data_IF_956017342253
#
_entry.id   IF_956017342253
#
_cell.length_a   1.000
_cell.length_b   1.000
_cell.length_c   1.000
_cell.angle_alpha   90.00
_cell.angle_beta   90.00
_cell.angle_gamma   90.00
#
_symmetry.space_group_name_H-M   'P 1'
#
loop_
_entity.id
_entity.type
_entity.pdbx_description
1 polymer ?
#
# COMPACT_ATOMS: atom_id res chain seq x y z
N UNK A 1 -13.54 17.73 -3.64
CA UNK A 1 -12.03 17.56 -3.21
C UNK A 1 -11.57 16.41 -4.32
N UNK A 2 -12.61 15.31 -4.68
CA UNK A 2 -12.09 14.20 -5.64
C UNK A 2 -12.69 14.11 -6.74
N UNK A 3 -13.19 15.39 -7.76
CA UNK A 3 -13.86 15.13 -8.58
C UNK A 3 -13.04 15.53 -9.38
N UNK A 4 -13.20 14.77 -11.35
CA UNK A 4 -12.39 14.83 -12.28
C UNK A 4 -12.10 15.96 -12.62
N UNK A 5 -12.25 17.31 -12.09
CA UNK A 5 -12.30 18.67 -12.60
C UNK A 5 -10.88 19.51 -11.64
N UNK A 6 -10.43 18.48 -10.46
CA UNK A 6 -9.72 19.07 -9.43
C UNK A 6 -8.30 18.47 -9.80
N UNK A 7 -7.06 18.62 -11.09
CA UNK A 7 -6.37 18.17 -11.65
C UNK A 7 -4.68 18.22 -10.75
N UNK A 8 -5.05 18.06 -9.60
CA UNK A 8 -3.86 18.36 -8.47
C UNK A 8 -3.44 16.74 -8.42
N UNK A 9 -2.00 16.53 -8.00
CA UNK A 9 -1.84 14.81 -8.01
C UNK A 9 -2.14 15.17 -6.32
N UNK A 10 -3.05 14.25 -6.05
CA UNK A 10 -3.82 14.01 -4.75
C UNK A 10 -2.47 12.54 -3.87
N UNK A 11 -2.04 13.04 -3.28
CA UNK A 11 -1.00 11.77 -2.33
C UNK A 11 -2.22 10.97 -1.87
N UNK A 12 -3.17 11.79 -1.16
CA UNK A 12 -4.32 11.04 -0.22
C UNK A 12 -4.80 10.03 -1.04
N UNK A 13 -5.11 9.42 -2.13
CA UNK A 13 -5.57 8.48 -2.93
C UNK A 13 -4.19 7.39 -4.14
N UNK A 14 -5.01 6.18 -3.43
CA UNK A 14 -4.11 5.40 -4.46
C UNK A 14 -4.25 5.56 -5.78
N UNK A 15 -2.70 6.08 -6.75
CA UNK A 15 -1.66 5.24 -6.29
C UNK A 15 -0.68 6.09 -5.08
N UNK A 16 -1.17 7.36 -4.85
CA UNK A 16 -0.45 8.30 -3.98
C UNK A 16 -0.55 7.55 -2.67
N UNK A 17 0.56 7.61 -1.65
CA UNK A 17 1.53 7.05 -0.79
C UNK A 17 1.05 7.64 0.65
N UNK A 18 0.30 8.72 0.56
CA UNK A 18 0.09 10.10 1.64
C UNK A 18 -0.85 9.25 2.67
N UNK A 19 -2.23 8.96 2.25
CA UNK A 19 -2.68 7.35 3.19
C UNK A 19 -2.09 6.42 4.17
N UNK A 20 -0.78 6.04 3.74
CA UNK A 20 -0.26 5.10 4.21
C UNK A 20 1.15 5.89 5.02
N UNK A 21 1.77 6.96 4.81
CA UNK A 21 2.76 7.65 5.45
C UNK A 21 1.94 8.12 6.43
N UNK A 22 0.55 8.73 6.17
CA UNK A 22 -0.01 8.99 7.75
C UNK A 22 -0.07 8.04 8.55
N UNK A 23 -0.41 6.51 8.58
CA UNK A 23 -0.92 5.56 9.08
C UNK A 23 0.33 5.74 10.00
N UNK A 24 1.98 5.12 9.21
CA UNK A 24 3.19 5.09 9.33
C UNK A 24 3.34 6.04 10.34
N UNK A 25 3.17 7.68 10.39
CA UNK A 25 3.69 8.84 11.41
C UNK A 25 2.65 8.56 12.48
N UNK A 26 1.13 8.12 12.11
CA UNK A 26 0.25 8.36 13.52
C UNK A 26 0.52 7.04 14.39
N UNK A 27 0.95 5.85 13.95
CA UNK A 27 0.99 4.78 14.95
C UNK A 27 2.23 4.41 14.87
N UNK A 28 3.26 5.00 14.81
CA UNK A 28 4.48 4.64 14.57
C UNK A 28 5.15 3.27 14.41
N UNK A 29 4.68 2.59 12.86
CA UNK A 29 4.63 1.41 12.27
C UNK A 29 6.19 1.85 11.66
N UNK A 30 6.71 -0.06 11.53
CA UNK A 30 7.90 0.16 11.22
C UNK A 30 7.31 -0.80 9.47
N UNK A 31 7.65 0.58 8.35
CA UNK A 31 7.40 -0.09 7.35
C UNK A 31 8.20 -1.31 6.54
N UNK A 32 9.51 -1.24 7.26
CA UNK A 32 10.42 -2.38 6.73
C UNK A 32 9.64 -3.88 6.96
N UNK A 33 8.74 -3.89 8.17
CA UNK A 33 8.10 -5.15 8.98
C UNK A 33 6.63 -4.90 8.34
N UNK A 34 6.03 -4.11 7.22
CA UNK A 34 5.01 -4.01 7.29
C UNK A 34 4.46 -4.13 5.81
N UNK A 35 3.13 -4.92 5.11
CA UNK A 35 2.68 -5.52 4.32
C UNK A 35 1.92 -4.57 3.84
N UNK A 36 1.90 -4.02 2.60
CA UNK A 36 0.18 -4.04 2.12
C UNK A 36 -0.56 -5.33 0.84
N UNK A 37 -1.50 -5.30 1.05
CA UNK A 37 -2.12 -6.63 0.24
C UNK A 37 -2.69 -5.99 -0.44
N UNK A 38 -3.34 -5.87 -1.99
CA UNK A 38 -4.52 -5.32 -2.40
C UNK A 38 -4.41 -5.78 -4.03
N UNK A 39 -5.43 -5.85 -4.21
CA UNK A 39 -5.93 -6.08 -5.97
C UNK A 39 -5.55 -5.58 -7.00
N UNK A 40 -4.96 -4.63 -6.65
CA UNK A 40 -4.94 -3.23 -8.12
C UNK A 40 -3.34 -2.85 -7.85
N UNK A 41 -3.17 -2.44 -9.23
CA UNK A 41 -1.14 -2.76 -9.41
C UNK A 41 -0.91 -1.21 -8.39
N UNK A 42 -1.88 0.04 -8.60
CA UNK A 42 -1.97 1.12 -8.01
C UNK A 42 -1.91 0.88 -6.21
N UNK A 43 -1.96 -0.25 -5.91
CA UNK A 43 -2.26 -0.42 -4.78
C UNK A 43 -0.47 -0.94 -3.74
N UNK A 44 0.06 -1.77 -4.76
CA UNK A 44 1.06 -1.90 -4.65
C UNK A 44 2.49 -0.84 -4.82
N UNK A 45 1.60 0.20 -5.88
CA UNK A 45 2.44 1.29 -6.38
C UNK A 45 2.41 2.29 -4.74
N UNK A 46 1.13 2.55 -4.46
CA UNK A 46 1.00 2.75 -3.14
C UNK A 46 2.16 2.42 -2.11
N UNK A 47 2.21 1.15 -1.53
CA UNK A 47 2.85 0.38 -0.84
C UNK A 47 4.23 0.74 -0.94
N UNK A 48 4.80 0.71 -2.02
CA UNK A 48 6.32 0.92 -2.30
C UNK A 48 6.65 2.06 -2.03
N UNK A 49 5.99 3.39 -2.73
CA UNK A 49 5.98 4.39 -2.13
C UNK A 49 6.30 5.01 -1.02
N UNK A 50 5.43 4.61 -0.16
CA UNK A 50 5.82 4.46 1.59
C UNK A 50 6.60 3.81 2.51
N UNK A 51 7.22 2.91 1.38
CA UNK A 51 8.88 2.22 1.70
C UNK A 51 8.15 0.74 2.27
N UNK A 52 6.80 0.48 2.61
CA UNK A 52 5.52 -1.11 2.61
C UNK A 52 6.23 -1.60 1.44
N UNK A 53 6.23 -3.01 1.59
CA UNK A 53 6.12 -4.10 0.85
C UNK A 53 4.74 -4.32 0.41
N UNK A 54 4.60 -4.63 -1.52
CA UNK A 54 3.05 -4.57 -1.39
C UNK A 54 3.16 -6.06 -2.29
N UNK A 55 1.65 -6.70 -1.70
CA UNK A 55 1.65 -8.16 -2.54
C UNK A 55 0.27 -7.98 -3.46
N UNK A 56 0.54 -7.92 -4.60
CA UNK A 56 -0.51 -7.93 -5.85
C UNK A 56 -1.60 -9.45 -5.35
N UNK A 57 -2.65 -9.35 -5.32
CA UNK A 57 -3.35 -10.65 -5.33
C UNK A 57 -4.59 -10.30 -6.15
N UNK A 58 -5.21 -11.54 -6.71
CA UNK A 58 -6.59 -11.46 -7.55
C UNK A 58 -7.56 -11.37 -6.39
N UNK A 59 -8.70 -10.79 -7.21
CA UNK A 59 -9.79 -10.63 -6.68
C UNK A 59 -10.36 -12.23 -5.76
N UNK A 60 -11.00 -11.98 -4.21
CA UNK A 60 -11.12 -12.98 -3.76
C UNK A 60 -10.20 -14.41 -3.86
N UNK A 61 -8.93 -14.16 -3.55
CA UNK A 61 -7.67 -14.66 -3.87
C UNK A 61 -7.12 -14.53 -2.01
N UNK A 62 -7.16 -16.16 -1.79
CA UNK A 62 -6.85 -16.03 -0.37
C UNK A 62 -5.14 -16.54 -0.80
N UNK A 63 -4.84 -15.54 0.74
CA UNK A 63 -3.03 -15.35 1.04
C UNK A 63 -2.86 -16.14 2.15
N UNK A 64 -2.18 -16.93 2.25
CA UNK A 64 -1.62 -17.47 3.16
C UNK A 64 -0.54 -16.49 4.37
N UNK A 65 -0.07 -16.86 5.35
CA UNK A 65 0.59 -16.34 6.52
C UNK A 65 2.35 -16.77 5.46
N UNK A 66 2.53 -17.74 5.06
CA UNK A 66 4.12 -18.09 4.45
C UNK A 66 4.07 -17.04 3.57
N UNK A 67 3.51 -17.30 2.33
CA UNK A 67 3.44 -15.79 1.71
C UNK A 67 3.79 -14.83 1.75
N UNK A 68 3.23 -14.07 3.30
CA UNK A 68 3.22 -13.30 3.87
C UNK A 68 4.92 -12.85 4.04
N UNK A 69 5.11 -14.20 4.80
CA UNK A 69 6.32 -14.13 6.07
C UNK A 69 7.85 -14.05 4.25
N UNK A 70 7.19 -14.77 3.25
CA UNK A 70 8.56 -14.70 2.31
C UNK A 70 8.44 -13.28 1.72
N UNK A 71 7.44 -12.49 1.50
CA UNK A 71 7.80 -11.28 1.56
C UNK A 71 8.22 -9.98 1.98
N UNK A 72 7.87 -10.48 3.52
CA UNK A 72 8.94 -9.91 4.94
C UNK A 72 10.18 -10.21 4.74
N UNK A 73 11.09 -11.47 4.29
CA UNK A 73 11.87 -11.97 4.63
C UNK A 73 12.89 -11.48 3.52
N UNK A 74 12.17 -10.57 2.37
CA UNK A 74 13.42 -10.29 1.09
C UNK A 74 14.14 -8.95 1.16
#
# INVERSE_FOLDING_TARGET
>A
PHHPTVNEPCLCRKPGSGMLLDAIAKYNIDPALSVMIGDKPRDVEAANGAGVKGILIEPDEQIDYEAVKAVLAS
#
